data_IF_306541712282
#
_entry.id   IF_306541712282
#
_cell.length_a   1.000
_cell.length_b   1.000
_cell.length_c   1.000
_cell.angle_alpha   90.00
_cell.angle_beta   90.00
_cell.angle_gamma   90.00
#
_symmetry.space_group_name_H-M   'P 1'
#
loop_
_entity.id
_entity.type
_entity.pdbx_description
1 polymer ?
#
# COMPACT_ATOMS: atom_id res chain seq x y z
N UNK A 1 -18.52 -2.21 -27.85
CA UNK A 1 -16.82 -3.34 -28.19
C UNK A 1 -16.03 -2.15 -27.46
N UNK A 2 -16.41 -0.59 -27.48
CA UNK A 2 -15.20 0.27 -26.48
C UNK A 2 -15.22 -0.24 -24.76
N UNK A 3 -16.01 -0.80 -24.08
CA UNK A 3 -15.78 -0.99 -22.23
C UNK A 3 -14.98 -2.36 -22.35
N UNK A 4 -14.47 -3.12 -23.76
CA UNK A 4 -13.41 -4.19 -23.24
C UNK A 4 -12.14 -3.28 -23.27
N UNK A 5 -11.70 -2.29 -24.15
CA UNK A 5 -10.75 -1.53 -24.28
C UNK A 5 -10.20 -0.38 -23.12
N UNK A 6 -11.18 -0.08 -22.31
CA UNK A 6 -11.09 0.63 -20.94
C UNK A 6 -10.56 -0.05 -20.02
N UNK A 7 -11.17 -1.37 -20.00
CA UNK A 7 -10.93 -1.89 -18.67
C UNK A 7 -9.58 -2.82 -18.46
N UNK A 8 -9.46 -2.88 -19.99
CA UNK A 8 -7.65 -3.56 -19.88
C UNK A 8 -7.00 -2.58 -19.72
N UNK A 9 -6.91 -1.43 -19.93
CA UNK A 9 -5.67 -0.39 -19.42
C UNK A 9 -6.34 0.22 -18.00
N UNK A 10 -7.33 -0.45 -17.09
CA UNK A 10 -7.03 0.55 -15.85
C UNK A 10 -6.32 -0.29 -14.75
N UNK A 11 -6.03 -1.74 -14.92
CA UNK A 11 -5.34 -2.82 -14.34
C UNK A 11 -3.91 -2.38 -14.03
N UNK A 12 -3.63 -2.38 -15.39
CA UNK A 12 -2.13 -2.10 -15.16
C UNK A 12 -1.62 -0.17 -14.95
N UNK A 13 -2.37 0.40 -14.74
CA UNK A 13 -2.56 1.99 -14.37
C UNK A 13 -2.37 1.68 -12.31
N UNK A 14 -3.49 0.86 -11.95
CA UNK A 14 -3.66 0.16 -10.66
C UNK A 14 -1.92 -0.09 -10.28
N UNK A 15 -1.81 -1.11 -10.63
CA UNK A 15 -0.58 -1.74 -10.07
C UNK A 15 0.57 -0.75 -10.54
N UNK A 16 0.71 0.10 -11.32
CA UNK A 16 1.60 1.07 -11.51
C UNK A 16 1.49 1.72 -10.17
N UNK A 17 0.35 2.72 -9.90
CA UNK A 17 0.61 3.17 -8.79
C UNK A 17 0.47 2.41 -7.46
N UNK A 18 0.05 0.96 -7.23
CA UNK A 18 0.40 0.13 -6.51
C UNK A 18 1.96 0.68 -5.97
N UNK A 19 2.79 -0.16 -6.91
CA UNK A 19 4.11 -0.05 -6.85
C UNK A 19 4.94 1.03 -6.87
N UNK A 20 4.46 2.38 -7.03
CA UNK A 20 4.77 3.88 -6.67
C UNK A 20 4.37 3.85 -5.06
N UNK A 21 3.41 3.76 -4.76
CA UNK A 21 3.16 3.77 -2.89
C UNK A 21 3.84 2.94 -2.52
N UNK A 22 4.18 1.85 -2.43
CA UNK A 22 5.19 0.85 -1.95
C UNK A 22 6.30 1.65 -2.46
N UNK A 23 7.63 1.85 -3.19
CA UNK A 23 8.51 2.71 -3.41
C UNK A 23 8.49 3.83 -2.33
N UNK A 24 7.05 4.56 -2.21
CA UNK A 24 6.99 6.11 -1.50
C UNK A 24 7.02 5.69 -0.05
N UNK A 25 6.45 4.72 0.44
CA UNK A 25 6.08 3.94 1.70
C UNK A 25 7.48 3.31 1.94
N UNK A 26 8.37 2.88 1.56
CA UNK A 26 9.77 2.57 2.07
C UNK A 26 10.06 3.50 2.09
N UNK A 27 10.76 4.12 1.17
CA UNK A 27 11.85 5.47 0.67
C UNK A 27 11.35 6.16 2.34
N UNK A 28 9.90 6.75 2.71
CA UNK A 28 9.80 7.71 3.18
C UNK A 28 10.28 7.16 4.88
N UNK A 29 9.81 5.56 4.92
CA UNK A 29 9.85 4.84 6.50
C UNK A 29 11.64 4.87 6.38
N UNK A 30 12.27 4.15 5.76
CA UNK A 30 14.09 4.13 5.52
C UNK A 30 14.85 5.72 6.14
N UNK A 31 13.94 6.51 5.27
CA UNK A 31 14.72 7.96 5.44
C UNK A 31 14.64 8.57 7.07
N UNK A 32 13.56 8.58 7.20
CA UNK A 32 13.48 8.42 9.24
C UNK A 32 14.35 7.83 9.60
N UNK A 33 14.55 6.34 9.23
CA UNK A 33 15.39 5.57 10.72
C UNK A 33 17.17 6.55 9.97
N UNK A 34 17.38 6.49 9.56
CA UNK A 34 18.36 7.37 8.72
C UNK A 34 18.46 8.81 9.87
N UNK A 35 17.62 9.60 10.13
CA UNK A 35 17.38 10.76 11.35
C UNK A 35 16.69 10.55 12.76
N UNK A 36 17.91 10.15 13.61
CA UNK A 36 17.46 9.92 15.07
C UNK A 36 16.61 10.80 15.75
N UNK A 37 16.66 12.43 15.28
CA UNK A 37 15.92 13.38 16.02
C UNK A 37 14.12 13.28 15.81
N UNK A 38 14.51 13.02 14.08
CA UNK A 38 12.94 12.54 13.71
C UNK A 38 12.60 11.43 14.41
N UNK A 39 13.10 10.01 14.48
CA UNK A 39 12.63 9.32 14.84
C UNK A 39 12.12 9.06 16.04
N UNK A 40 13.11 10.26 17.28
CA UNK A 40 12.72 10.01 18.58
C UNK A 40 11.20 11.09 18.70
N UNK A 41 10.85 11.82 17.78
CA UNK A 41 9.91 12.53 17.66
C UNK A 41 8.72 11.63 17.51
N UNK A 42 8.50 10.62 16.49
CA UNK A 42 7.97 9.76 15.99
C UNK A 42 7.30 8.52 16.84
N UNK A 43 8.43 8.34 17.96
CA UNK A 43 8.59 7.13 18.60
C UNK A 43 7.60 7.96 19.93
N UNK A 44 7.95 9.17 20.40
CA UNK A 44 7.30 10.15 21.59
C UNK A 44 5.92 10.27 20.99
N UNK A 45 5.63 10.64 19.80
CA UNK A 45 4.24 10.68 19.18
C UNK A 45 3.20 9.32 19.25
N UNK A 46 4.03 7.86 20.00
CA UNK A 46 3.42 6.68 19.53
C UNK A 46 3.06 6.59 18.33
N UNK A 47 2.97 5.45 17.77
CA UNK A 47 2.25 4.87 16.74
C UNK A 47 0.26 5.52 16.65
N UNK A 48 -0.66 4.84 17.60
CA UNK A 48 -1.76 5.28 17.78
C UNK A 48 -2.37 6.46 16.99
N UNK A 49 -1.46 7.79 17.23
CA UNK A 49 -2.17 8.75 16.60
C UNK A 49 -2.28 8.61 15.01
N UNK A 50 -0.91 8.14 14.63
CA UNK A 50 -0.48 8.24 13.27
C UNK A 50 -1.54 7.08 12.37
N UNK A 51 -1.69 5.85 13.15
CA UNK A 51 -2.48 5.14 12.69
C UNK A 51 -4.07 5.36 12.86
N UNK A 52 -4.47 5.92 13.29
CA UNK A 52 -5.80 6.71 13.26
C UNK A 52 -5.89 8.30 11.98
N UNK A 53 -5.35 8.63 12.11
CA UNK A 53 -4.65 9.62 10.53
C UNK A 53 -4.69 8.50 9.16
N UNK A 54 -4.07 7.55 9.54
CA UNK A 54 -3.98 6.69 8.46
C UNK A 54 -5.58 6.00 7.80
N UNK A 55 -6.02 5.36 9.10
CA UNK A 55 -7.52 4.80 8.43
C UNK A 55 -8.39 5.99 8.19
N UNK A 56 -8.31 7.52 9.01
CA UNK A 56 -9.39 8.10 8.41
C UNK A 56 -8.78 8.43 7.12
N UNK A 57 -8.15 8.58 6.78
CA UNK A 57 -7.60 8.84 5.08
C UNK A 57 -7.66 7.46 4.10
N UNK A 58 -7.50 6.45 4.53
CA UNK A 58 -7.41 5.34 4.10
C UNK A 58 -9.38 5.35 3.58
N UNK A 59 -10.22 5.52 4.80
CA UNK A 59 -11.95 5.71 4.82
C UNK A 59 -12.19 6.68 4.01
N UNK A 60 -11.62 7.76 3.63
CA UNK A 60 -11.93 8.74 2.87
C UNK A 60 -11.89 8.68 1.57
N UNK A 61 -10.22 8.25 1.08
CA UNK A 61 -10.06 7.50 -0.40
C UNK A 61 -10.81 6.89 -0.78
N UNK A 62 -11.51 5.55 -0.03
CA UNK A 62 -12.48 4.56 -0.58
C UNK A 62 -13.46 4.72 -0.70
N UNK A 63 -14.10 6.01 0.40
CA UNK A 63 -15.69 6.61 0.39
C UNK A 63 -15.79 7.33 -1.11
N UNK A 64 -15.21 8.35 -0.78
CA UNK A 64 -15.00 9.34 -2.06
C UNK A 64 -14.46 9.26 -3.86
N UNK A 65 -13.43 7.79 -3.17
CA UNK A 65 -12.88 7.36 -4.88
C UNK A 65 -13.30 7.86 -6.25
N UNK A 66 -14.85 7.78 -6.12
CA UNK A 66 -15.26 7.93 -7.84
C UNK A 66 -16.28 9.25 -7.51
N UNK A 67 -15.77 10.11 -6.44
CA UNK A 67 -16.19 11.77 -6.60
C UNK A 67 -15.11 12.47 -6.45
N UNK A 68 -13.98 12.27 -6.47
CA UNK A 68 -12.54 12.83 -6.36
C UNK A 68 -12.26 13.39 -7.77
N UNK A 69 -11.68 14.77 -7.52
CA UNK A 69 -10.92 14.74 -8.65
C UNK A 69 -9.53 14.24 -8.70
N UNK A 70 -9.25 13.52 -9.97
CA UNK A 70 -7.94 12.84 -9.89
C UNK A 70 -6.60 13.47 -9.86
N UNK A 71 -6.64 14.39 -9.56
CA UNK A 71 -5.14 15.18 -8.71
C UNK A 71 -5.51 15.24 -7.17
N UNK A 72 -6.58 15.28 -6.73
CA UNK A 72 -6.75 15.43 -5.11
C UNK A 72 -6.62 13.54 -4.77
N UNK A 73 -6.97 12.70 -5.51
CA UNK A 73 -7.12 11.50 -5.60
C UNK A 73 -5.36 11.00 -4.95
N UNK A 74 -4.93 11.80 -5.83
CA UNK A 74 -3.01 11.43 -6.51
C UNK A 74 -2.32 11.48 -5.05
N UNK A 75 -2.59 13.11 -4.77
CA UNK A 75 -2.23 13.80 -4.13
C UNK A 75 -3.17 13.42 -2.56
N UNK A 76 -3.70 12.45 -2.18
CA UNK A 76 -4.29 11.97 -0.94
C UNK A 76 -3.47 10.85 -0.65
N UNK A 77 -3.39 9.95 -1.83
CA UNK A 77 -2.57 8.88 -1.84
C UNK A 77 -1.17 8.69 -1.71
N UNK A 78 -0.67 9.60 -2.17
CA UNK A 78 1.09 9.82 -1.90
C UNK A 78 1.08 10.07 -0.51
N UNK A 79 0.12 11.04 0.24
CA UNK A 79 0.23 11.41 1.56
C UNK A 79 0.25 10.11 2.25
N UNK A 80 -1.13 9.14 2.40
CA UNK A 80 -1.13 7.95 2.52
C UNK A 80 -0.18 6.96 2.83
N UNK A 81 0.91 6.83 1.91
CA UNK A 81 1.91 6.27 1.30
C UNK A 81 2.87 6.62 1.88
N UNK A 82 3.28 8.04 2.74
CA UNK A 82 4.27 8.90 3.78
C UNK A 82 3.95 8.60 4.67
N UNK A 83 2.98 8.42 5.19
CA UNK A 83 2.15 8.34 6.61
C UNK A 83 2.55 6.32 6.81
N UNK A 84 2.24 5.86 5.95
CA UNK A 84 1.94 4.65 6.01
C UNK A 84 3.62 4.56 6.00
N UNK A 85 5.11 5.23 5.82
CA UNK A 85 6.36 4.47 5.86
C UNK A 85 6.30 5.57 7.08
N UNK A 86 6.10 6.30 7.90
CA UNK A 86 6.22 6.96 9.21
C UNK A 86 6.12 5.24 10.15
N UNK A 87 4.67 5.21 10.11
CA UNK A 87 4.56 3.91 11.10
C UNK A 87 5.16 2.58 10.29
N UNK A 88 5.66 2.50 9.26
CA UNK A 88 6.77 1.27 8.76
C UNK A 88 7.86 1.76 9.63
N UNK A 89 8.42 2.82 9.71
CA UNK A 89 9.68 3.28 10.18
C UNK A 89 9.97 2.89 11.46
N UNK A 90 9.04 2.83 12.40
CA UNK A 90 9.19 2.34 13.75
C UNK A 90 9.16 0.64 13.63
N UNK A 91 8.53 0.02 12.94
CA UNK A 91 8.67 -1.31 12.26
C UNK A 91 10.19 -1.52 12.27
N UNK A 92 11.23 -0.72 11.38
CA UNK A 92 12.20 -1.00 10.44
C UNK A 92 13.45 -0.76 11.72
N UNK A 93 12.72 0.10 13.00
CA UNK A 93 13.87 0.01 14.38
C UNK A 93 13.36 -1.00 15.16
N UNK A 94 12.53 -1.83 15.10
CA UNK A 94 11.81 -2.85 16.23
C UNK A 94 12.59 -4.58 15.21
N UNK A 95 12.41 -4.35 13.95
CA UNK A 95 13.10 -5.62 13.51
C UNK A 95 14.56 -5.46 12.68
N UNK A 96 15.13 -6.43 12.74
CA UNK A 96 16.25 -6.43 11.72
C UNK A 96 15.81 -6.10 10.24
N UNK A 97 16.76 -4.27 9.68
CA UNK A 97 16.11 -4.31 8.33
C UNK A 97 16.65 -5.13 7.06
N UNK A 98 17.59 -6.10 7.16
CA UNK A 98 17.74 -6.95 6.34
C UNK A 98 16.88 -8.20 5.98
N UNK A 99 15.76 -8.09 7.13
CA UNK A 99 14.37 -8.97 6.72
C UNK A 99 13.36 -8.82 6.31
N UNK A 100 13.54 -7.09 6.52
CA UNK A 100 12.32 -6.23 6.25
C UNK A 100 12.47 -5.93 4.66
N UNK A 101 13.81 -5.87 4.53
CA UNK A 101 14.05 -5.68 2.73
C UNK A 101 13.48 -6.93 2.25
N UNK A 102 14.03 -7.90 2.68
CA UNK A 102 13.77 -9.75 1.88
C UNK A 102 12.23 -9.55 1.79
N UNK A 103 11.32 -9.15 2.94
CA UNK A 103 10.11 -9.11 2.24
C UNK A 103 9.46 -8.18 1.87
N UNK A 104 9.70 -6.88 1.27
CA UNK A 104 9.53 -6.04 0.49
C UNK A 104 9.51 -6.77 -0.91
N UNK A 105 10.93 -7.11 -1.11
CA UNK A 105 11.42 -7.73 -2.66
C UNK A 105 10.43 -8.98 -2.61
N UNK A 106 10.20 -9.76 -1.98
CA UNK A 106 9.50 -10.79 -2.08
C UNK A 106 7.56 -10.43 -2.49
N UNK A 107 7.20 -9.41 -1.97
CA UNK A 107 6.02 -8.48 -1.53
C UNK A 107 6.22 -8.06 -3.42
N UNK A 108 7.31 -7.23 -3.76
CA UNK A 108 7.20 -6.62 -4.87
C UNK A 108 7.22 -7.90 -6.35
N UNK A 109 8.21 -8.72 -5.79
CA UNK A 109 8.18 -10.17 -7.05
C UNK A 109 6.71 -10.31 -7.42
N UNK A 110 6.17 -10.82 -6.03
CA UNK A 110 4.47 -10.85 -6.40
C UNK A 110 3.55 -10.29 -6.91
N UNK A 111 3.29 -9.05 -6.38
CA UNK A 111 2.98 -7.98 -7.16
C UNK A 111 3.17 -7.88 -8.68
N UNK A 112 4.71 -7.88 -8.86
CA UNK A 112 4.98 -8.17 -10.67
C UNK A 112 4.60 -9.04 -10.76
N UNK A 113 4.51 -10.35 -10.82
CA UNK A 113 4.05 -11.59 -11.17
C UNK A 113 2.56 -11.48 -11.42
N UNK A 114 1.92 -10.88 -10.43
CA UNK A 114 0.32 -11.04 -10.51
C UNK A 114 -0.07 -9.73 -11.40
N UNK A 115 0.63 -8.43 -11.69
CA UNK A 115 0.61 -7.47 -12.41
C UNK A 115 0.68 -8.11 -14.12
N UNK A 116 2.05 -8.73 -14.56
CA UNK A 116 1.77 -9.31 -15.96
C UNK A 116 1.32 -10.84 -15.88
N UNK A 117 0.27 -11.38 -14.91
CA UNK A 117 -0.96 -12.20 -14.87
C UNK A 117 -1.70 -11.70 -15.57
N UNK A 118 -2.07 -10.56 -14.82
CA UNK A 118 -3.36 -9.72 -15.28
C UNK A 118 -3.25 -8.92 -16.96
N UNK A 119 -2.65 -8.89 -17.07
CA UNK A 119 -2.03 -8.45 -17.98
C UNK A 119 -2.34 -9.40 -19.85
N UNK A 120 -1.65 -10.74 -19.30
CA UNK A 120 -1.57 -12.09 -20.01
C UNK A 120 -2.81 -12.41 -19.67
N UNK A 121 -3.63 -12.70 -19.20
CA UNK A 121 -4.66 -13.44 -18.39
C UNK A 121 -6.43 -12.88 -19.11
N UNK A 122 -7.23 -13.78 -20.28
CA UNK A 122 -7.99 -13.05 -20.77
C UNK A 122 -9.23 -13.69 -19.70
N UNK A 123 -9.44 -14.20 -18.51
CA UNK A 123 -10.22 -15.12 -17.73
C UNK A 123 -10.76 -13.71 -16.29
N UNK A 124 -11.64 -13.87 -16.46
CA UNK A 124 -12.54 -12.93 -15.38
C UNK A 124 -12.22 -13.37 -14.18
N UNK A 125 -11.41 -12.36 -13.33
CA UNK A 125 -10.95 -12.62 -12.35
C UNK A 125 -11.62 -12.11 -11.06
N UNK A 126 -13.10 -12.00 -11.06
CA UNK A 126 -13.83 -10.99 -10.63
C UNK A 126 -14.22 -11.99 -8.87
N UNK A 127 -14.35 -13.34 -9.54
CA UNK A 127 -14.48 -14.26 -8.46
C UNK A 127 -13.23 -14.92 -7.34
N UNK A 128 -12.29 -14.01 -7.60
CA UNK A 128 -10.81 -14.30 -7.15
C UNK A 128 -11.13 -13.22 -6.08
N UNK A 129 -11.67 -12.13 -5.86
CA UNK A 129 -11.40 -10.82 -4.91
C UNK A 129 -12.03 -11.43 -3.80
N UNK A 130 -13.63 -12.11 -3.33
CA UNK A 130 -13.61 -12.55 -2.34
C UNK A 130 -13.26 -13.39 -1.81
N UNK A 131 -12.35 -14.27 -2.52
CA UNK A 131 -11.60 -15.87 -1.78
C UNK A 131 -10.76 -14.63 -1.29
N UNK A 132 -9.52 -13.90 -2.01
CA UNK A 132 -8.51 -13.30 -1.74
C UNK A 132 -8.89 -12.50 -0.14
N UNK A 133 -10.19 -11.43 -0.14
CA UNK A 133 -10.82 -11.08 1.34
C UNK A 133 -10.69 -11.66 1.98
N UNK A 134 -11.52 -13.43 2.14
CA UNK A 134 -11.58 -14.36 2.91
C UNK A 134 -10.22 -14.67 3.60
N UNK A 135 -9.68 -14.76 2.95
CA UNK A 135 -7.94 -15.29 3.00
C UNK A 135 -7.27 -14.16 3.45
N UNK A 136 -7.10 -13.02 3.61
CA UNK A 136 -6.47 -11.64 4.76
C UNK A 136 -7.35 -11.96 5.38
N UNK A 137 -8.53 -12.13 5.68
CA UNK A 137 -9.46 -11.79 6.71
C UNK A 137 -8.84 -13.05 7.92
N UNK A 138 -8.39 -13.83 6.99
CA UNK A 138 -7.85 -15.32 7.77
C UNK A 138 -6.68 -15.50 8.60
N UNK A 139 -5.53 -14.47 7.65
CA UNK A 139 -4.35 -13.84 8.47
C UNK A 139 -4.38 -12.66 8.99
N UNK A 140 -5.44 -11.92 9.57
CA UNK A 140 -5.59 -10.98 10.33
C UNK A 140 -5.96 -11.90 11.83
N UNK A 141 -6.92 -12.62 11.83
CA UNK A 141 -7.51 -13.35 12.67
C UNK A 141 -6.20 -13.84 13.41
N UNK A 142 -5.36 -14.77 12.48
CA UNK A 142 -4.40 -15.66 12.84
C UNK A 142 -3.49 -14.92 13.76
N UNK A 143 -2.93 -13.73 13.40
CA UNK A 143 -1.74 -12.65 13.81
C UNK A 143 -2.77 -11.89 15.32
N UNK A 144 -3.59 -12.40 15.50
CA UNK A 144 -3.94 -11.88 16.41
C UNK A 144 -4.12 -12.69 18.01
#
# INVERSE_FOLDING_TARGET
MNEYNENTQVYPKMFTWLFIGLLITFASGYALTLNEQLMIQVLALGILPIAIIEIVIALVLGIRLAKMHPLTMKILYVIYSILTGVTFSVIFVAFEVSSLISIFIITAIIFALLAFYGYTTKRDLTKIGPIALIALLGIIIAGI
#
